data_IF_225961692243
#
_entry.id   IF_225961692243
#
_cell.length_a   1.000
_cell.length_b   1.000
_cell.length_c   1.000
_cell.angle_alpha   90.00
_cell.angle_beta   90.00
_cell.angle_gamma   90.00
#
_symmetry.space_group_name_H-M   'P 1'
#
loop_
_entity.id
_entity.type
_entity.pdbx_description
1 polymer ?
#
# COMPACT_ATOMS: atom_id res chain seq x y z
N UNK A 1 14.32 -44.31 -45.87
CA UNK A 1 15.55 -43.93 -44.47
C UNK A 1 15.56 -43.41 -43.90
N UNK A 2 15.13 -42.23 -44.67
CA UNK A 2 15.47 -41.04 -43.99
C UNK A 2 13.80 -40.11 -43.36
N UNK A 3 12.88 -40.84 -44.69
CA UNK A 3 11.59 -40.06 -44.35
C UNK A 3 10.86 -41.33 -43.07
N UNK A 4 11.25 -42.13 -43.06
CA UNK A 4 10.97 -42.56 -41.63
C UNK A 4 11.54 -42.15 -39.96
N UNK A 5 12.52 -41.49 -40.15
CA UNK A 5 13.19 -40.60 -39.03
C UNK A 5 12.52 -39.28 -39.11
N UNK A 6 11.93 -38.91 -40.00
CA UNK A 6 11.39 -37.70 -39.72
C UNK A 6 10.17 -38.08 -38.99
N UNK A 7 9.89 -38.62 -39.57
CA UNK A 7 8.28 -39.13 -39.19
C UNK A 7 8.06 -39.32 -37.65
N UNK A 8 9.36 -40.32 -37.49
CA UNK A 8 9.44 -40.57 -35.83
C UNK A 8 9.30 -39.21 -34.89
N UNK A 9 10.36 -38.56 -35.25
CA UNK A 9 10.74 -37.15 -35.08
C UNK A 9 9.16 -36.52 -34.96
N UNK A 10 8.76 -36.16 -35.77
CA UNK A 10 7.55 -35.46 -35.66
C UNK A 10 6.15 -36.03 -34.85
N UNK A 11 6.25 -37.43 -34.86
CA UNK A 11 5.18 -38.03 -33.61
C UNK A 11 5.77 -37.86 -32.38
N UNK A 12 7.15 -37.77 -31.83
CA UNK A 12 7.93 -37.50 -30.92
C UNK A 12 7.62 -36.10 -30.41
N UNK A 13 7.23 -35.12 -31.21
CA UNK A 13 7.24 -33.56 -31.35
C UNK A 13 6.22 -33.57 -30.38
N UNK A 14 5.06 -34.32 -31.43
CA UNK A 14 3.50 -34.10 -31.45
C UNK A 14 3.09 -34.35 -29.93
N UNK A 15 3.71 -35.57 -29.56
CA UNK A 15 3.61 -36.44 -28.15
C UNK A 15 3.90 -34.88 -26.96
N UNK A 16 5.06 -34.45 -27.22
CA UNK A 16 5.83 -33.42 -26.33
C UNK A 16 4.50 -32.45 -26.02
N UNK A 17 3.64 -32.41 -27.30
CA UNK A 17 3.38 -30.69 -27.29
C UNK A 17 1.67 -31.27 -26.62
N UNK A 18 1.43 -32.16 -26.79
CA UNK A 18 0.44 -32.77 -26.05
C UNK A 18 0.33 -32.68 -25.10
N UNK A 19 1.75 -33.58 -24.46
CA UNK A 19 1.75 -33.80 -22.95
C UNK A 19 1.82 -32.53 -22.21
N UNK A 20 2.42 -31.26 -22.58
CA UNK A 20 2.18 -29.76 -22.39
C UNK A 20 1.10 -28.85 -22.11
N UNK A 21 0.31 -29.38 -23.00
CA UNK A 21 -1.27 -29.08 -23.18
C UNK A 21 -1.87 -29.68 -22.18
N UNK A 22 -1.89 -30.83 -22.02
CA UNK A 22 -2.32 -31.44 -20.54
C UNK A 22 -1.74 -31.37 -19.22
N UNK A 23 -0.36 -30.86 -19.35
CA UNK A 23 -0.25 -29.93 -17.72
C UNK A 23 -1.01 -28.56 -17.96
N UNK A 24 -0.48 -27.68 -18.96
CA UNK A 24 -0.96 -26.60 -18.89
C UNK A 24 -2.64 -26.20 -18.41
N UNK A 25 -3.38 -27.61 -19.16
CA UNK A 25 -4.63 -27.43 -18.89
C UNK A 25 -4.56 -28.00 -17.49
N UNK A 26 -4.29 -28.86 -16.68
CA UNK A 26 -4.57 -29.54 -15.52
C UNK A 26 -3.75 -28.30 -14.50
N UNK A 27 -2.98 -27.63 -15.15
CA UNK A 27 -2.76 -26.22 -14.05
C UNK A 27 -3.56 -24.83 -14.21
N UNK A 28 -4.18 -24.99 -15.57
CA UNK A 28 -5.45 -23.44 -15.52
C UNK A 28 -6.65 -23.92 -15.07
N UNK A 29 -7.09 -25.33 -14.51
CA UNK A 29 -8.30 -25.91 -14.45
C UNK A 29 -8.27 -26.19 -12.68
N UNK A 30 -7.38 -26.29 -12.17
CA UNK A 30 -7.44 -25.91 -10.63
C UNK A 30 -7.86 -24.36 -10.02
N UNK A 31 -9.19 -24.03 -10.34
CA UNK A 31 -9.81 -23.08 -9.78
C UNK A 31 -9.11 -23.29 -7.75
N UNK A 32 -8.79 -22.33 -7.70
CA UNK A 32 -8.76 -22.38 -5.84
C UNK A 32 -10.07 -22.40 -5.16
N UNK A 33 -10.55 -23.41 -4.62
CA UNK A 33 -11.84 -23.28 -4.39
C UNK A 33 -11.64 -23.38 -2.85
N UNK A 34 -10.55 -22.83 -2.50
CA UNK A 34 -10.29 -22.38 -1.15
C UNK A 34 -10.80 -21.04 -0.93
N UNK A 35 -11.32 -21.17 0.51
CA UNK A 35 -12.00 -19.97 1.19
C UNK A 35 -10.68 -19.53 1.82
N UNK A 36 -10.98 -17.74 1.98
CA UNK A 36 -10.34 -16.84 2.16
C UNK A 36 -10.18 -17.08 3.74
N UNK A 37 -9.12 -17.96 4.78
CA UNK A 37 -9.54 -18.30 5.87
C UNK A 37 -9.02 -16.75 6.94
N UNK A 38 -7.79 -16.08 6.45
CA UNK A 38 -7.34 -14.83 7.64
C UNK A 38 -6.73 -14.33 6.50
N UNK A 39 -6.52 -12.93 7.07
CA UNK A 39 -6.16 -11.92 6.83
C UNK A 39 -4.81 -11.71 7.36
N UNK A 40 -3.41 -11.43 6.85
CA UNK A 40 -2.29 -11.20 7.57
C UNK A 40 -2.29 -9.16 7.32
N UNK A 41 -2.23 -8.83 8.25
CA UNK A 41 -1.72 -7.65 8.11
C UNK A 41 -0.12 -7.19 8.38
N UNK A 42 0.99 -6.64 7.57
CA UNK A 42 1.86 -6.01 8.28
C UNK A 42 2.28 -4.99 7.97
N UNK A 43 2.42 -4.17 9.08
CA UNK A 43 2.74 -2.52 8.57
C UNK A 43 4.35 -2.47 8.86
N UNK A 44 4.53 -2.06 7.67
CA UNK A 44 6.36 -2.42 7.88
C UNK A 44 7.14 -1.45 8.06
N UNK A 45 6.36 -0.06 8.47
CA UNK A 45 7.21 0.64 9.51
C UNK A 45 6.29 1.30 11.03
N UNK A 46 6.13 -0.01 11.69
CA UNK A 46 5.29 0.04 12.80
C UNK A 46 5.95 0.52 13.56
N UNK A 47 7.23 1.02 13.91
CA UNK A 47 8.23 1.08 14.77
C UNK A 47 8.34 2.94 15.09
N UNK A 48 7.68 3.46 13.93
CA UNK A 48 7.95 5.29 13.77
C UNK A 48 6.34 6.23 14.41
N UNK A 49 5.09 4.96 13.82
CA UNK A 49 4.09 5.80 14.28
C UNK A 49 3.02 4.75 13.96
N UNK A 50 2.12 4.74 14.98
CA UNK A 50 0.82 3.94 15.10
C UNK A 50 -0.01 4.68 14.18
N UNK A 51 -0.11 5.30 13.38
CA UNK A 51 -1.04 5.78 12.34
C UNK A 51 -2.02 4.98 11.84
N UNK A 52 -1.80 3.79 11.53
CA UNK A 52 -2.62 2.81 10.91
C UNK A 52 -2.22 1.52 11.66
N UNK A 53 -3.09 0.77 12.19
CA UNK A 53 -3.23 -0.64 12.85
C UNK A 53 -3.95 -1.68 11.94
N UNK A 54 -3.77 -2.91 12.49
CA UNK A 54 -4.06 -3.99 11.56
C UNK A 54 -5.86 -3.70 11.89
N UNK A 55 -6.34 -3.48 13.03
CA UNK A 55 -7.55 -3.24 13.17
C UNK A 55 -8.27 -2.16 12.48
N UNK A 56 -8.06 -0.89 12.27
CA UNK A 56 -8.48 0.13 11.60
C UNK A 56 -8.39 -0.59 9.77
N UNK A 57 -7.20 -1.44 9.38
CA UNK A 57 -7.47 -2.42 8.29
C UNK A 57 -8.54 -2.64 8.00
N UNK A 58 -8.74 -3.96 9.01
CA UNK A 58 -9.99 -4.73 8.86
C UNK A 58 -11.07 -4.08 8.93
N UNK A 59 -10.86 -2.52 9.65
CA UNK A 59 -12.87 -1.77 9.90
C UNK A 59 -12.87 -1.44 8.46
N UNK A 60 -11.75 -0.62 7.67
CA UNK A 60 -11.64 0.12 6.26
C UNK A 60 -12.33 -1.20 5.65
N UNK A 61 -12.05 -2.15 5.12
CA UNK A 61 -12.32 -3.47 4.29
C UNK A 61 -13.65 -3.91 4.83
N UNK A 62 -14.00 -3.60 6.04
CA UNK A 62 -15.62 -4.19 6.18
C UNK A 62 -16.48 -2.94 5.78
N UNK A 63 -16.01 -1.85 6.29
CA UNK A 63 -16.91 -0.87 5.78
C UNK A 63 -17.22 -0.66 4.51
N UNK A 64 -16.17 -1.34 3.64
CA UNK A 64 -16.12 -1.05 1.79
C UNK A 64 -16.92 -2.27 1.14
N UNK A 65 -17.02 -3.14 2.33
CA UNK A 65 -17.55 -4.59 2.13
C UNK A 65 -16.92 -5.67 0.94
N UNK A 66 -15.62 -4.91 1.31
CA UNK A 66 -14.86 -6.22 0.29
C UNK A 66 -13.95 -7.28 1.60
N UNK A 67 -14.25 -7.07 2.71
CA UNK A 67 -13.04 -7.62 3.66
C UNK A 67 -12.98 -9.56 3.20
N UNK A 68 -11.97 -9.65 2.81
CA UNK A 68 -11.83 -11.32 2.08
C UNK A 68 -12.18 -12.26 2.77
N UNK A 69 -12.26 -12.80 4.67
CA UNK A 69 -12.23 -13.70 4.68
C UNK A 69 -13.75 -14.70 4.46
N UNK A 70 -13.61 -15.68 4.54
CA UNK A 70 -15.26 -16.51 4.15
C UNK A 70 -15.33 -16.30 2.46
N UNK A 71 -14.69 -15.15 1.84
CA UNK A 71 -14.32 -15.12 0.10
C UNK A 71 -13.94 -16.50 -0.39
N UNK A 72 -14.40 -16.74 -1.67
CA UNK A 72 -13.58 -17.75 -2.62
C UNK A 72 -12.30 -17.28 -3.38
N UNK A 73 -10.62 -17.65 -2.66
CA UNK A 73 -9.62 -17.09 -3.14
C UNK A 73 -9.79 -16.52 -4.49
N UNK A 74 -10.30 -16.74 -5.41
CA UNK A 74 -10.62 -16.25 -6.73
C UNK A 74 -11.34 -15.20 -6.89
N UNK A 75 -12.35 -14.83 -6.03
CA UNK A 75 -13.12 -13.59 -5.87
C UNK A 75 -12.35 -12.54 -5.57
N UNK A 76 -11.64 -12.67 -4.31
CA UNK A 76 -10.82 -11.93 -3.70
C UNK A 76 -10.16 -11.06 -4.86
N UNK A 77 -10.29 -10.14 -4.92
CA UNK A 77 -9.61 -8.74 -5.66
C UNK A 77 -8.62 -8.12 -5.10
N UNK A 78 -6.86 -8.42 -4.98
CA UNK A 78 -6.19 -7.43 -4.69
C UNK A 78 -6.07 -6.29 -4.89
N UNK A 79 -6.57 -5.73 -5.93
CA UNK A 79 -6.40 -4.54 -6.23
C UNK A 79 -7.75 -3.66 -5.73
N UNK A 80 -8.60 -4.32 -5.30
CA UNK A 80 -9.43 -3.47 -5.09
C UNK A 80 -9.39 -2.96 -3.22
N UNK A 81 -8.42 -4.23 -3.08
CA UNK A 81 -8.01 -4.09 -1.22
C UNK A 81 -7.17 -2.75 -1.27
N UNK A 82 -5.87 -2.74 -2.11
CA UNK A 82 -5.14 -2.10 -2.25
C UNK A 82 -5.74 -0.60 -2.17
N UNK A 83 -6.77 -0.46 -3.69
CA UNK A 83 -6.78 1.26 -3.77
C UNK A 83 -7.82 1.19 -2.47
N UNK A 84 -8.66 0.27 -2.02
CA UNK A 84 -9.75 0.94 -0.82
C UNK A 84 -8.87 1.08 0.42
N UNK A 85 -7.48 0.78 0.57
CA UNK A 85 -6.67 1.04 1.77
C UNK A 85 -5.86 2.84 1.32
N UNK A 86 -5.39 2.60 0.39
CA UNK A 86 -4.98 3.88 -0.46
C UNK A 86 -6.13 4.88 -0.39
N UNK A 87 -7.15 5.02 0.13
CA UNK A 87 -8.34 6.05 0.46
C UNK A 87 -7.65 6.71 1.23
N UNK A 88 -6.80 6.07 2.52
CA UNK A 88 -6.32 6.51 3.75
C UNK A 88 -5.12 7.24 3.43
N UNK A 89 -5.04 8.32 4.22
CA UNK A 89 -4.34 9.81 3.80
C UNK A 89 -2.78 9.21 4.50
N UNK A 90 -2.67 8.18 5.65
CA UNK A 90 -1.58 7.80 5.94
C UNK A 90 -0.99 6.36 5.51
N UNK A 91 -1.87 6.13 4.21
CA UNK A 91 -1.26 4.78 3.59
C UNK A 91 -0.19 5.33 2.49
N UNK A 92 1.06 4.69 2.43
CA UNK A 92 2.10 5.30 1.52
C UNK A 92 1.94 4.72 0.26
N UNK A 93 1.98 3.44 0.70
CA UNK A 93 1.76 1.85 -0.43
C UNK A 93 1.16 0.94 0.75
N UNK A 94 0.31 0.27 0.00
CA UNK A 94 -0.13 -1.09 -0.18
C UNK A 94 -0.10 -2.24 -1.09
N UNK A 95 0.46 -3.35 -0.51
CA UNK A 95 0.82 -4.61 -1.35
C UNK A 95 -0.43 -5.95 -0.66
N UNK A 96 -1.11 -6.09 -1.71
CA UNK A 96 -1.77 -6.98 -1.26
C UNK A 96 -1.62 -8.78 -2.34
N UNK A 97 -1.33 -9.64 -1.75
CA UNK A 97 -0.98 -11.23 -2.18
C UNK A 97 -2.03 -11.75 -1.63
N UNK A 98 -1.88 -13.17 -2.30
CA UNK A 98 -2.95 -14.83 -2.22
C UNK A 98 -1.42 -15.78 -2.05
N UNK A 99 -2.19 -16.76 -0.46
CA UNK A 99 -0.75 -17.22 -0.75
C UNK A 99 -1.57 -18.68 -0.45
N UNK A 100 -1.19 -19.63 -1.07
CA UNK A 100 -1.62 -21.28 -1.07
C UNK A 100 -2.17 -21.48 0.58
N UNK A 101 -3.75 -21.79 0.62
CA UNK A 101 -3.51 -22.36 2.38
C UNK A 101 -4.83 -21.23 2.70
N UNK A 102 -5.27 -20.41 1.82
CA UNK A 102 -6.28 -19.51 1.62
C UNK A 102 -6.38 -18.30 2.69
N UNK A 103 -4.56 -17.70 2.94
CA UNK A 103 -4.69 -16.53 3.22
C UNK A 103 -4.32 -15.27 2.39
N UNK A 104 -4.20 -14.19 2.65
CA UNK A 104 -4.28 -12.67 2.12
C UNK A 104 -3.36 -12.03 3.13
N UNK A 105 -2.32 -11.66 2.70
CA UNK A 105 -1.30 -10.66 3.34
C UNK A 105 -1.70 -9.55 2.50
N UNK A 106 -1.67 -8.14 3.46
CA UNK A 106 -1.57 -6.78 3.02
C UNK A 106 -0.67 -6.45 3.65
N UNK A 107 0.09 -6.03 2.84
CA UNK A 107 1.71 -5.21 3.56
C UNK A 107 1.21 -3.79 3.54
N UNK A 108 1.61 -2.70 4.52
CA UNK A 108 1.31 -1.66 4.41
C UNK A 108 2.99 -0.74 4.95
N UNK A 109 2.78 0.13 3.95
CA UNK A 109 3.83 1.24 4.37
C UNK A 109 3.09 2.04 4.73
N UNK A 110 3.58 2.85 5.84
CA UNK A 110 2.57 4.33 6.77
C UNK A 110 3.52 5.08 5.81
N UNK A 111 2.26 6.76 6.06
CA UNK A 111 2.96 8.14 5.34
C UNK A 111 3.63 8.65 6.78
N UNK A 112 4.42 9.04 7.08
CA UNK A 112 4.86 10.26 7.56
C UNK A 112 5.11 11.29 7.76
N UNK A 113 4.25 11.89 8.66
CA UNK A 113 4.25 13.62 8.93
C UNK A 113 5.34 13.68 9.32
N UNK A 114 6.07 15.33 8.50
CA UNK A 114 6.88 15.88 9.30
C UNK A 114 6.98 17.06 9.33
N UNK A 115 5.09 18.29 9.20
CA UNK A 115 5.40 19.18 9.43
C UNK A 115 3.89 19.05 9.09
N UNK A 116 3.49 20.22 10.65
CA UNK A 116 1.77 20.00 10.31
C UNK A 116 1.47 21.71 9.77
N UNK A 117 0.93 22.14 9.21
CA UNK A 117 0.47 23.16 8.68
C UNK A 117 -1.00 23.73 8.83
N UNK A 118 -1.23 24.92 9.78
CA UNK A 118 -2.29 25.51 10.54
C UNK A 118 -2.55 26.93 9.71
N UNK A 119 -2.94 27.36 8.86
CA UNK A 119 -3.09 27.91 8.06
C UNK A 119 -4.21 29.39 8.26
N UNK A 120 -4.03 30.38 7.88
CA UNK A 120 -4.83 31.73 8.76
C UNK A 120 -6.57 31.49 7.44
N UNK A 121 -6.63 30.59 6.23
CA UNK A 121 -7.91 30.31 5.70
C UNK A 121 -8.41 29.27 6.09
N UNK A 122 -7.84 28.10 8.00
CA UNK A 122 -8.39 27.39 8.90
C UNK A 122 -7.77 25.78 8.17
N UNK A 123 -7.17 25.70 7.04
CA UNK A 123 -6.50 24.61 6.53
C UNK A 123 -5.88 24.00 7.85
N UNK A 124 -5.95 22.82 8.38
CA UNK A 124 -5.19 22.32 9.32
C UNK A 124 -4.92 21.02 8.81
N UNK A 125 -3.75 20.64 8.76
CA UNK A 125 -3.48 19.03 7.94
C UNK A 125 -1.54 19.36 8.16
N UNK A 126 -1.69 17.67 8.03
CA UNK A 126 -0.05 17.41 8.11
C UNK A 126 0.59 17.52 6.41
N UNK A 127 1.93 17.32 6.44
CA UNK A 127 2.89 16.92 5.10
C UNK A 127 4.02 16.18 4.93
N UNK A 128 4.27 15.12 4.35
CA UNK A 128 5.12 14.22 4.17
C UNK A 128 6.30 14.66 3.82
N UNK A 129 7.17 13.70 3.86
CA UNK A 129 8.41 13.99 3.11
C UNK A 129 8.63 14.46 1.19
N UNK A 130 7.35 14.11 0.65
CA UNK A 130 6.97 14.13 -0.46
C UNK A 130 6.38 15.36 -0.85
N UNK A 131 5.77 16.33 -0.09
CA UNK A 131 4.80 17.62 0.19
C UNK A 131 3.17 17.17 0.36
N UNK A 132 2.89 15.36 0.63
CA UNK A 132 1.55 15.31 -0.06
C UNK A 132 0.69 15.51 1.68
N UNK A 133 -0.26 15.89 1.48
CA UNK A 133 -1.17 15.97 2.18
C UNK A 133 -1.70 15.77 3.71
N UNK A 134 -1.99 15.19 4.55
CA UNK A 134 -2.36 14.38 5.34
C UNK A 134 -3.25 14.71 6.33
N UNK A 135 -4.47 14.00 6.48
CA UNK A 135 -5.46 14.85 7.27
C UNK A 135 -5.18 14.47 8.81
N UNK A 136 -5.76 15.48 9.72
CA UNK A 136 -5.51 14.99 11.19
C UNK A 136 -6.72 14.26 11.70
N UNK A 137 -6.77 13.16 11.30
CA UNK A 137 -8.05 12.50 11.68
C UNK A 137 -8.35 12.61 12.93
N UNK A 138 -7.53 11.49 13.66
CA UNK A 138 -7.26 10.98 15.43
C UNK A 138 -6.25 11.06 16.02
N UNK A 139 -5.31 11.63 15.10
CA UNK A 139 -3.32 11.49 15.62
C UNK A 139 -2.91 12.87 15.47
N UNK A 140 -2.09 13.02 16.85
CA UNK A 140 -1.04 14.13 16.83
C UNK A 140 0.24 13.39 16.34
N UNK A 141 1.01 14.30 15.71
CA UNK A 141 2.53 13.67 15.28
C UNK A 141 3.21 15.09 16.24
N UNK A 142 4.30 14.69 17.23
CA UNK A 142 4.82 15.30 17.08
C UNK A 142 6.33 15.99 16.25
N UNK A 143 6.03 17.35 15.58
CA UNK A 143 6.11 17.72 14.43
C UNK A 143 6.15 19.12 14.67
N UNK A 144 7.13 20.09 14.34
CA UNK A 144 6.83 21.67 14.10
C UNK A 144 5.56 21.94 13.37
N UNK A 145 5.47 22.95 13.43
CA UNK A 145 4.07 23.69 13.09
C UNK A 145 4.29 24.57 12.12
N UNK A 146 3.83 24.72 10.96
CA UNK A 146 3.84 26.00 10.47
C UNK A 146 2.27 26.72 9.89
N UNK A 147 2.53 27.98 10.29
CA UNK A 147 1.65 29.07 10.42
C UNK A 147 1.25 30.37 9.85
N UNK A 148 0.35 30.85 9.26
CA UNK A 148 -0.01 31.72 8.47
C UNK A 148 -0.67 31.82 7.55
N UNK A 149 -0.12 32.70 6.33
CA UNK A 149 -1.05 32.51 5.04
C UNK A 149 -0.10 31.70 4.22
N UNK A 150 -0.55 30.38 4.19
CA UNK A 150 -0.01 29.03 3.28
C UNK A 150 -1.27 28.50 2.98
N UNK A 151 -0.49 28.41 1.55
CA UNK A 151 -1.48 27.69 0.10
C UNK A 151 -0.92 26.19 0.18
N UNK A 152 -1.81 25.73 -0.13
CA UNK A 152 -1.65 23.40 -0.28
C UNK A 152 -0.19 23.66 -1.37
N UNK A 153 -0.21 24.81 -2.46
CA UNK A 153 0.72 24.31 -3.61
C UNK A 153 2.43 25.10 -2.73
N UNK A 154 2.26 26.10 -1.79
CA UNK A 154 3.16 26.95 -1.22
C UNK A 154 3.65 25.73 0.02
N UNK A 155 2.56 25.30 0.54
CA UNK A 155 3.10 23.75 1.91
C UNK A 155 4.24 22.86 0.86
N UNK A 156 3.51 21.82 -0.38
CA UNK A 156 3.80 21.34 -0.88
C UNK A 156 5.15 21.38 -1.76
N UNK A 157 5.66 22.43 -2.17
CA UNK A 157 7.10 22.83 -3.33
C UNK A 157 7.92 23.44 -1.86
N UNK A 158 7.64 24.58 -1.18
CA UNK A 158 8.32 25.26 -0.44
C UNK A 158 8.58 24.94 0.73
N UNK A 159 7.89 24.74 1.78
CA UNK A 159 7.76 24.48 3.27
C UNK A 159 8.29 22.91 3.55
N UNK A 160 8.39 22.03 2.43
CA UNK A 160 8.49 20.82 2.25
C UNK A 160 9.92 20.51 2.43
N UNK A 161 10.46 21.71 2.21
CA UNK A 161 12.41 21.28 1.95
C UNK A 161 12.59 22.03 3.12
N UNK A 162 12.32 22.54 3.60
CA UNK A 162 12.89 22.97 4.88
C UNK A 162 12.15 21.89 6.05
N UNK A 163 10.94 21.78 6.06
CA UNK A 163 10.45 20.29 6.76
C UNK A 163 11.10 18.89 6.67
N UNK A 164 12.07 19.08 5.64
CA UNK A 164 12.67 17.76 5.58
C UNK A 164 13.75 18.02 5.83
N UNK A 165 14.64 19.33 5.80
CA UNK A 165 15.60 19.60 6.32
C UNK A 165 15.41 19.27 7.87
N UNK A 166 14.94 20.25 8.58
CA UNK A 166 14.29 19.88 10.31
C UNK A 166 14.12 18.51 10.76
N UNK A 167 13.21 17.51 9.81
CA UNK A 167 13.65 16.33 10.05
C UNK A 167 14.65 15.34 10.04
N UNK A 168 15.77 15.74 9.12
CA UNK A 168 17.07 15.11 8.96
C UNK A 168 18.26 15.84 10.01
N UNK A 169 17.94 16.70 10.52
CA UNK A 169 18.82 17.38 11.38
C UNK A 169 18.07 17.51 12.82
N UNK A 170 18.48 16.48 13.99
CA UNK A 170 17.88 16.79 14.84
C UNK A 170 18.15 17.94 15.64
N UNK A 171 19.02 18.53 15.88
CA UNK A 171 20.02 20.20 16.36
C UNK A 171 18.62 20.94 15.93
N UNK A 172 18.02 20.66 14.65
CA UNK A 172 17.13 21.88 14.00
C UNK A 172 15.98 21.23 14.37
N UNK A 173 15.36 20.26 14.89
CA UNK A 173 13.98 19.94 14.97
C UNK A 173 13.79 20.23 16.89
N UNK A 174 15.05 19.74 17.27
CA UNK A 174 14.84 20.62 18.83
C UNK A 174 14.76 21.65 19.28
N UNK A 175 15.10 23.00 18.11
CA UNK A 175 14.62 24.34 18.48
C UNK A 175 13.74 24.86 17.68
N UNK A 176 13.07 24.05 16.44
CA UNK A 176 12.10 24.94 15.82
C UNK A 176 11.15 24.26 16.40
N UNK A 177 10.13 24.97 17.08
CA UNK A 177 8.93 24.08 17.48
C UNK A 177 7.55 24.89 16.36
N UNK A 178 7.87 26.32 15.84
CA UNK A 178 6.89 26.87 14.82
C UNK A 178 7.82 27.53 13.64
N UNK A 179 6.95 27.51 12.78
CA UNK A 179 7.38 28.33 11.65
C UNK A 179 6.45 29.52 11.27
N UNK A 180 6.55 30.78 11.25
CA UNK A 180 5.77 31.64 10.54
C UNK A 180 5.17 32.10 9.37
N UNK A 181 4.91 32.23 8.53
CA UNK A 181 4.81 32.22 6.86
C UNK A 181 3.86 33.89 7.27
N UNK A 182 4.48 34.86 6.90
CA UNK A 182 3.92 35.91 6.66
C UNK A 182 3.55 36.17 4.72
#
# INVERSE_FOLDING_TARGET
RIAMKTFFKLLVLLGVVAYLFYVFADISGKRDSTRCKEVNVIIVDSSYAGFINADEVVRILKKEKIYPVGQLMEDVNGDSLEKALEKNSFVSIVKCYKTPGGRVNINISQRLPILRIKADNGDDYYIDNKGVAMMPENYTADVAVATGRISKRYAAKNLVHLARYLHTNDFANDLVEQINVA
#
